data_IF_895407915982
#
_entry.id   IF_895407915982
#
_cell.length_a   1.000
_cell.length_b   1.000
_cell.length_c   1.000
_cell.angle_alpha   90.00
_cell.angle_beta   90.00
_cell.angle_gamma   90.00
#
_symmetry.space_group_name_H-M   'P 1'
#
loop_
_entity.id
_entity.type
_entity.pdbx_description
1 polymer ?
#
# COMPACT_ATOMS: atom_id res chain seq x y z
N UNK A 1 -1.67 -15.71 -25.18
CA UNK A 1 -3.60 -15.93 -25.01
C UNK A 1 -4.24 -15.74 -23.87
N UNK A 2 -4.82 -14.63 -23.67
CA UNK A 2 -5.57 -14.35 -22.04
C UNK A 2 -6.99 -14.95 -21.97
N UNK A 3 -7.15 -15.79 -20.97
CA UNK A 3 -8.19 -16.27 -20.11
C UNK A 3 -9.15 -15.49 -20.11
N UNK A 4 -10.36 -16.20 -20.97
CA UNK A 4 -11.45 -14.35 -20.97
C UNK A 4 -11.75 -14.12 -19.28
N UNK A 5 -12.04 -13.59 -19.02
CA UNK A 5 -13.00 -12.60 -17.83
C UNK A 5 -14.16 -13.62 -17.98
N UNK A 6 -14.81 -14.24 -16.73
CA UNK A 6 -15.60 -15.18 -16.24
C UNK A 6 -16.89 -13.85 -16.06
N UNK A 7 -17.61 -12.76 -16.28
CA UNK A 7 -18.67 -12.28 -15.94
C UNK A 7 -19.58 -12.90 -15.20
N UNK A 8 -19.33 -12.78 -13.80
CA UNK A 8 -20.46 -13.66 -12.64
C UNK A 8 -21.92 -13.74 -13.80
N UNK A 9 -22.66 -15.57 -13.56
CA UNK A 9 -23.66 -15.42 -14.08
C UNK A 9 -24.84 -14.85 -13.21
N UNK A 10 -26.08 -14.80 -13.48
CA UNK A 10 -27.02 -14.07 -12.94
C UNK A 10 -27.65 -15.12 -11.73
N UNK A 11 -28.31 -14.32 -10.52
CA UNK A 11 -28.11 -15.27 -9.26
C UNK A 11 -29.34 -16.11 -9.38
N UNK A 12 -29.36 -17.44 -9.23
CA UNK A 12 -30.27 -18.03 -8.56
C UNK A 12 -29.58 -19.03 -7.12
N UNK A 13 -29.97 -19.26 -6.28
CA UNK A 13 -29.64 -19.94 -4.70
C UNK A 13 -30.30 -21.51 -5.39
N UNK A 14 -29.73 -22.71 -4.84
CA UNK A 14 -29.71 -22.70 -3.37
C UNK A 14 -28.81 -23.57 -2.50
N UNK A 15 -28.89 -23.91 -1.80
CA UNK A 15 -27.63 -24.03 -0.28
C UNK A 15 -27.39 -25.76 -0.50
N UNK A 16 -25.94 -25.51 -0.69
CA UNK A 16 -24.89 -26.72 -0.11
C UNK A 16 -23.94 -26.52 0.85
N UNK A 17 -24.26 -27.41 1.92
CA UNK A 17 -23.29 -27.39 3.14
C UNK A 17 -21.92 -27.54 2.63
N UNK A 18 -21.21 -26.43 3.11
CA UNK A 18 -19.62 -26.14 2.59
C UNK A 18 -19.80 -25.29 3.73
N UNK A 19 -18.44 -25.81 5.07
CA UNK A 19 -17.51 -25.14 5.72
C UNK A 19 -17.02 -24.37 5.04
N UNK A 20 -17.28 -23.09 4.87
CA UNK A 20 -15.72 -22.39 4.47
C UNK A 20 -15.13 -22.11 5.95
N UNK A 21 -14.01 -22.99 5.98
CA UNK A 21 -12.73 -22.78 6.96
C UNK A 21 -12.38 -21.52 6.08
N UNK A 22 -13.03 -19.89 5.80
CA UNK A 22 -12.59 -18.93 5.47
C UNK A 22 -11.33 -18.99 6.43
N UNK A 23 -10.23 -18.98 5.75
CA UNK A 23 -9.27 -18.46 6.49
C UNK A 23 -9.33 -16.70 6.43
N UNK A 24 -9.91 -16.20 6.72
CA UNK A 24 -10.44 -15.26 7.79
C UNK A 24 -10.05 -15.56 9.35
N UNK A 25 -9.42 -15.53 9.16
CA UNK A 25 -7.64 -15.56 10.16
C UNK A 25 -8.18 -14.24 10.74
N UNK A 26 -9.16 -13.65 11.42
CA UNK A 26 -9.14 -12.16 11.99
C UNK A 26 -7.75 -12.62 13.14
N UNK A 27 -6.59 -12.54 12.82
CA UNK A 27 -6.19 -12.25 13.77
C UNK A 27 -6.15 -10.60 13.72
N UNK A 28 -6.20 -10.09 14.84
CA UNK A 28 -6.79 -8.74 14.85
C UNK A 28 -5.54 -8.23 14.39
N UNK A 29 -5.98 -7.52 13.08
CA UNK A 29 -5.26 -7.53 11.50
C UNK A 29 -4.47 -6.43 12.19
N UNK A 30 -3.03 -6.64 12.81
CA UNK A 30 -1.75 -6.07 12.79
C UNK A 30 -1.83 -4.94 11.45
N UNK A 31 -1.67 -3.90 12.13
CA UNK A 31 -1.73 -2.95 11.21
C UNK A 31 -0.67 -3.15 9.97
N UNK A 32 -1.02 -3.17 8.87
CA UNK A 32 -0.05 -3.76 8.01
C UNK A 32 0.98 -2.41 7.87
N UNK A 33 0.92 -1.40 7.98
CA UNK A 33 1.04 -0.32 7.42
C UNK A 33 1.97 0.09 8.86
N UNK A 34 1.71 0.02 9.88
CA UNK A 34 2.56 0.04 11.13
C UNK A 34 3.56 -0.73 11.07
N UNK A 35 3.57 -2.39 10.84
CA UNK A 35 4.43 -3.45 11.22
C UNK A 35 5.23 -3.56 9.79
N UNK A 36 4.91 -2.61 8.36
CA UNK A 36 5.78 -2.56 7.25
C UNK A 36 6.72 -1.50 7.64
N UNK A 37 6.61 -0.13 8.41
CA UNK A 37 7.12 0.83 8.72
C UNK A 37 8.23 0.60 10.06
N UNK A 38 7.65 -0.21 10.80
CA UNK A 38 8.22 -0.56 11.98
C UNK A 38 9.48 -1.77 11.27
N UNK A 39 9.30 -2.54 10.52
CA UNK A 39 10.04 -3.52 9.81
C UNK A 39 11.17 -3.00 9.30
N UNK A 40 10.88 -2.04 8.32
CA UNK A 40 11.70 -1.46 7.12
C UNK A 40 12.82 -0.58 8.25
N UNK A 41 12.37 0.17 9.41
CA UNK A 41 13.56 0.66 10.33
C UNK A 41 14.13 -0.37 10.92
N UNK A 42 13.80 -1.54 10.98
CA UNK A 42 15.20 -2.76 11.89
C UNK A 42 15.31 -3.45 10.90
N UNK A 43 15.13 -3.50 9.54
CA UNK A 43 16.05 -4.33 8.48
C UNK A 43 17.17 -3.87 7.88
N UNK A 44 17.87 -4.43 7.69
CA UNK A 44 18.85 -3.71 7.24
C UNK A 44 18.91 -3.27 5.70
N UNK A 45 19.80 -2.00 4.98
CA UNK A 45 19.04 -1.74 3.65
C UNK A 45 19.25 -2.47 3.24
N UNK A 46 20.23 -3.38 2.59
CA UNK A 46 20.00 -4.68 1.82
C UNK A 46 18.72 -5.61 1.56
N UNK A 47 18.50 -5.32 2.52
CA UNK A 47 16.93 -6.35 2.82
C UNK A 47 15.94 -5.35 2.56
N UNK A 48 16.02 -3.99 3.09
CA UNK A 48 14.54 -3.22 2.73
C UNK A 48 14.93 -2.28 0.95
N UNK A 49 15.92 -2.73 0.28
CA UNK A 49 16.11 -1.91 -0.86
C UNK A 49 15.03 -2.76 -1.87
N UNK A 50 14.82 -3.91 -2.10
CA UNK A 50 13.61 -4.41 -3.20
C UNK A 50 12.59 -4.20 -2.45
N UNK A 51 12.05 -4.29 -1.33
CA UNK A 51 10.69 -3.68 -0.78
C UNK A 51 10.73 -1.90 -1.25
N UNK A 52 11.24 -1.37 -1.06
CA UNK A 52 10.82 0.24 -1.61
C UNK A 52 11.42 0.39 -2.73
N UNK A 53 11.83 -0.16 -3.67
CA UNK A 53 11.68 -0.35 -5.05
C UNK A 53 10.38 -0.67 -5.93
N UNK A 54 9.75 -1.32 -4.94
CA UNK A 54 8.16 -1.64 -5.36
C UNK A 54 7.01 -0.88 -4.98
N UNK A 55 7.47 -0.62 -3.15
CA UNK A 55 6.23 0.29 -2.40
C UNK A 55 6.65 1.80 -2.94
N UNK A 56 5.08 2.33 -3.03
CA UNK A 56 5.60 3.89 -2.91
C UNK A 56 4.24 4.35 -1.92
N UNK A 57 4.71 5.81 -1.78
CA UNK A 57 4.06 6.67 -0.38
C UNK A 57 2.48 6.56 -0.85
N UNK A 58 1.68 6.49 -2.16
CA UNK A 58 0.40 6.24 -2.33
C UNK A 58 0.26 5.06 -1.95
N UNK A 59 0.69 4.16 -1.97
CA UNK A 59 0.29 2.84 -1.33
C UNK A 59 0.00 2.54 0.36
N UNK A 60 0.02 3.56 1.21
CA UNK A 60 -0.71 3.65 2.70
C UNK A 60 -1.41 4.55 2.64
N UNK A 61 -2.66 4.05 3.60
CA UNK A 61 -3.73 4.60 4.00
C UNK A 61 -3.56 5.91 4.80
N UNK A 62 -2.86 5.47 5.57
CA UNK A 62 -2.69 6.85 6.60
C UNK A 62 -1.69 7.32 6.11
N UNK A 63 -2.25 9.12 5.83
CA UNK A 63 -1.03 10.15 5.36
C UNK A 63 -0.16 9.96 6.32
N UNK A 64 -0.27 9.80 7.44
CA UNK A 64 1.25 10.11 8.31
C UNK A 64 2.23 8.72 8.28
N UNK A 65 1.60 7.69 7.91
CA UNK A 65 2.34 6.85 7.31
C UNK A 65 2.65 6.47 5.68
N UNK A 66 2.37 7.23 5.04
CA UNK A 66 2.85 7.60 3.66
C UNK A 66 3.97 8.56 3.57
N UNK A 67 3.37 9.62 4.90
CA UNK A 67 4.62 10.81 4.98
C UNK A 67 5.99 10.01 6.31
N UNK A 68 5.80 9.07 7.01
CA UNK A 68 6.67 8.70 7.52
C UNK A 68 8.15 7.53 6.17
N UNK A 69 6.71 6.98 5.50
CA UNK A 69 7.32 5.87 4.86
C UNK A 69 8.55 6.77 3.76
N UNK A 70 8.03 8.14 3.18
CA UNK A 70 8.53 9.10 2.19
C UNK A 70 10.46 9.56 2.99
N UNK A 71 10.40 9.43 4.48
CA UNK A 71 11.56 9.53 4.96
C UNK A 71 12.20 8.54 5.52
N UNK A 72 11.61 7.40 5.45
CA UNK A 72 12.28 6.16 5.32
C UNK A 72 12.95 5.65 4.12
N UNK A 73 12.27 6.08 3.16
CA UNK A 73 12.40 5.69 1.57
C UNK A 73 13.83 6.36 1.21
N UNK A 74 13.41 7.70 1.52
CA UNK A 74 14.59 8.61 1.12
C UNK A 74 15.87 8.26 1.85
N UNK A 75 15.79 8.10 3.45
CA UNK A 75 17.26 7.67 4.15
C UNK A 75 17.89 6.39 3.49
N UNK A 76 17.31 5.49 3.19
CA UNK A 76 17.38 3.84 2.45
C UNK A 76 18.11 4.41 1.50
N UNK A 77 17.76 5.36 -0.04
CA UNK A 77 17.60 5.69 -0.99
C UNK A 77 19.29 6.10 -1.16
N UNK A 78 19.58 7.06 -0.10
CA UNK A 78 21.27 8.34 0.19
C UNK A 78 21.71 7.01 0.62
N UNK A 79 21.59 5.83 1.38
CA UNK A 79 22.62 4.70 1.89
C UNK A 79 23.16 5.07 3.46
N UNK A 80 22.19 6.41 4.31
CA UNK A 80 21.90 6.65 5.53
C UNK A 80 21.34 5.71 6.30
N UNK A 81 21.60 5.67 7.93
CA UNK A 81 21.37 4.72 8.56
C UNK A 81 19.34 5.11 9.03
N UNK A 82 18.96 4.36 8.94
CA UNK A 82 17.11 4.13 8.45
C UNK A 82 16.24 3.77 9.83
N UNK A 83 16.71 4.12 11.08
CA UNK A 83 16.13 3.53 12.02
C UNK A 83 15.51 4.49 12.40
N UNK A 84 14.91 4.41 13.82
CA UNK A 84 13.38 5.23 14.33
C UNK A 84 14.78 6.49 14.81
N UNK A 85 15.83 6.46 15.44
CA UNK A 85 16.81 8.14 15.74
C UNK A 85 16.72 8.12 14.50
N UNK A 86 17.43 8.04 13.40
CA UNK A 86 17.35 8.82 11.99
C UNK A 86 16.01 8.99 11.74
N UNK A 87 14.81 8.40 11.58
CA UNK A 87 13.76 9.09 11.06
C UNK A 87 13.41 10.22 11.52
N UNK A 88 13.01 10.18 13.04
CA UNK A 88 13.22 11.03 14.12
C UNK A 88 13.63 12.51 13.84
N UNK A 89 15.27 11.96 13.59
CA UNK A 89 15.88 13.62 13.34
C UNK A 89 16.01 14.40 11.91
N UNK A 90 15.61 12.64 10.53
CA UNK A 90 14.70 13.40 9.64
C UNK A 90 13.63 13.99 9.36
N UNK A 91 12.53 13.47 10.61
CA UNK A 91 11.51 14.97 11.06
C UNK A 91 12.20 16.07 11.78
N UNK A 92 12.79 16.44 12.14
CA UNK A 92 13.53 17.43 12.94
C UNK A 92 14.25 18.35 11.86
N UNK A 93 14.95 17.58 10.66
CA UNK A 93 15.84 18.71 10.02
C UNK A 93 15.26 19.01 8.56
N UNK A 94 13.65 18.72 8.44
CA UNK A 94 12.74 19.37 7.44
C UNK A 94 12.02 20.41 7.92
N UNK A 95 12.41 21.59 8.11
CA UNK A 95 11.51 22.79 8.49
C UNK A 95 10.37 23.79 7.51
N UNK A 96 10.59 22.46 5.62
CA UNK A 96 9.86 23.15 4.65
C UNK A 96 8.54 22.37 4.92
N UNK A 97 7.52 23.24 5.55
CA UNK A 97 6.13 23.18 4.97
C UNK A 97 4.77 22.77 6.08
N UNK A 98 5.65 22.50 7.28
CA UNK A 98 5.05 21.46 8.38
C UNK A 98 5.25 21.79 10.06
N UNK A 99 5.45 22.84 10.16
CA UNK A 99 5.75 23.39 11.95
C UNK A 99 4.75 22.35 12.36
N UNK A 100 3.27 22.75 12.33
CA UNK A 100 2.15 21.92 13.06
C UNK A 100 2.11 20.80 12.55
N UNK A 101 2.68 19.59 11.98
CA UNK A 101 2.81 18.71 11.92
C UNK A 101 3.46 17.53 12.20
N UNK A 102 5.04 18.53 12.79
CA UNK A 102 6.01 17.82 13.18
C UNK A 102 5.47 17.31 14.53
N UNK A 103 4.81 17.78 15.40
CA UNK A 103 4.41 16.82 16.53
C UNK A 103 3.87 15.51 16.50
N UNK A 104 2.49 15.88 15.35
CA UNK A 104 1.39 14.79 15.23
C UNK A 104 2.60 13.63 14.82
N UNK A 105 3.61 13.88 13.67
CA UNK A 105 4.23 12.76 12.93
C UNK A 105 5.39 11.84 14.06
N UNK A 106 5.97 12.86 14.98
CA UNK A 106 6.77 12.20 15.88
C UNK A 106 5.63 11.37 16.59
N UNK A 107 4.30 11.86 16.96
CA UNK A 107 3.60 10.85 17.74
C UNK A 107 3.27 9.28 17.23
N UNK A 108 2.81 9.38 15.65
CA UNK A 108 2.69 7.87 14.64
C UNK A 108 4.09 7.30 14.76
N UNK A 109 4.99 7.93 14.88
CA UNK A 109 6.80 7.47 14.46
C UNK A 109 6.84 6.46 16.34
N UNK A 110 6.14 7.17 17.12
CA UNK A 110 6.72 6.23 18.30
C UNK A 110 5.40 5.37 18.49
N UNK A 111 4.10 5.45 18.11
CA UNK A 111 3.19 3.98 17.88
C UNK A 111 3.66 3.27 16.51
N UNK A 112 4.27 3.45 15.28
CA UNK A 112 4.90 2.44 14.91
C UNK A 112 5.97 1.52 15.00
N UNK A 113 6.77 2.52 15.97
CA UNK A 113 8.65 1.85 16.49
C UNK A 113 8.04 0.25 16.27
N UNK A 114 7.30 -0.43 17.33
CA UNK A 114 7.66 -0.95 18.31
C UNK A 114 6.50 -2.34 17.11
N UNK A 115 5.73 -1.75 16.09
CA UNK A 115 4.61 -2.55 15.82
C UNK A 115 5.09 -3.98 15.11
N UNK A 116 6.00 -4.20 14.63
CA UNK A 116 6.75 -5.51 13.80
C UNK A 116 7.54 -6.38 15.49
N UNK A 117 6.63 -7.23 14.98
CA UNK A 117 7.32 -8.31 16.18
C UNK A 117 8.12 -9.12 15.69
N UNK A 118 8.49 -9.08 13.96
CA UNK A 118 9.24 -9.99 13.46
C UNK A 118 9.88 -9.36 12.11
N UNK A 119 10.79 -8.35 12.49
CA UNK A 119 11.58 -7.41 11.01
C UNK A 119 11.61 -7.80 10.24
N UNK A 120 12.34 -9.12 9.99
CA UNK A 120 12.66 -9.70 8.80
C UNK A 120 11.31 -10.47 8.38
N UNK A 121 9.74 -10.49 8.52
CA UNK A 121 8.86 -10.58 7.62
C UNK A 121 8.75 -9.27 6.47
N UNK A 122 8.94 -7.99 6.87
CA UNK A 122 9.09 -7.16 6.27
C UNK A 122 8.32 -7.10 4.38
N UNK A 123 9.23 -8.48 3.46
CA UNK A 123 8.03 -8.38 2.01
C UNK A 123 6.59 -8.81 2.80
N UNK A 124 6.17 -9.62 3.37
CA UNK A 124 4.74 -10.04 3.74
C UNK A 124 4.40 -8.62 4.41
N UNK A 125 4.41 -8.23 4.92
CA UNK A 125 3.88 -6.42 5.67
C UNK A 125 3.85 -5.62 4.15
N UNK A 126 4.69 -5.59 3.72
CA UNK A 126 4.84 -4.88 2.14
C UNK A 126 3.68 -5.54 1.48
N UNK A 127 3.78 -6.45 1.53
CA UNK A 127 3.14 -7.34 0.29
C UNK A 127 1.34 -7.15 0.52
N UNK A 128 0.87 -7.10 2.04
CA UNK A 128 -0.35 -6.46 2.72
C UNK A 128 -0.63 -5.12 2.46
N UNK A 129 0.35 -4.53 2.56
CA UNK A 129 0.15 -2.58 2.01
C UNK A 129 -0.47 -2.76 0.64
N UNK A 130 0.47 -3.20 0.10
CA UNK A 130 0.70 -2.85 -1.63
C UNK A 130 -0.98 -4.03 -2.01
N UNK A 131 -1.22 -4.61 -1.21
CA UNK A 131 -2.78 -5.54 -1.56
C UNK A 131 -3.98 -5.12 -1.15
N UNK A 132 -3.92 -4.29 -0.18
CA UNK A 132 -4.92 -3.04 -0.13
C UNK A 132 -5.04 -2.12 -1.29
N UNK A 133 -3.96 -1.40 -1.43
CA UNK A 133 -3.40 -0.31 -2.02
C UNK A 133 -3.86 -0.64 -3.61
N UNK A 134 -3.85 -2.00 -3.96
CA UNK A 134 -4.81 -2.51 -4.99
C UNK A 134 -5.98 -2.32 -5.26
N UNK A 135 -6.69 -3.13 -4.41
CA UNK A 135 -7.88 -3.25 -3.64
C UNK A 135 -8.61 -1.98 -3.79
N UNK A 136 -8.37 -0.21 -2.90
CA UNK A 136 -8.50 0.86 -2.78
C UNK A 136 -8.78 1.23 -4.31
N UNK A 137 -7.52 1.41 -5.62
CA UNK A 137 -7.43 1.54 -6.22
C UNK A 137 -8.62 1.43 -7.17
N UNK A 138 -9.49 -0.29 -7.77
CA UNK A 138 -9.92 -0.57 -8.19
C UNK A 138 -11.86 0.66 -7.51
N UNK A 139 -11.77 0.33 -6.31
CA UNK A 139 -12.63 1.57 -6.03
C UNK A 139 -12.90 2.72 -6.26
N UNK A 140 -11.77 3.01 -5.88
CA UNK A 140 -11.37 4.70 -7.14
C UNK A 140 -11.68 4.98 -8.39
N UNK A 141 -11.45 3.84 -9.13
CA UNK A 141 -11.42 3.88 -10.69
C UNK A 141 -13.36 3.57 -10.90
N UNK A 142 -13.60 2.71 -9.70
CA UNK A 142 -15.14 2.63 -9.71
C UNK A 142 -15.81 3.93 -9.73
N UNK A 143 -15.59 4.92 -8.66
CA UNK A 143 -16.10 6.07 -8.53
C UNK A 143 -16.02 7.08 -9.36
N UNK A 144 -14.80 7.26 -9.82
CA UNK A 144 -14.37 8.21 -11.34
C UNK A 144 -14.76 7.39 -12.92
N UNK A 145 -15.15 6.26 -12.96
CA UNK A 145 -16.01 5.91 -14.10
C UNK A 145 -17.67 6.50 -13.56
N UNK A 146 -17.80 6.12 -12.50
CA UNK A 146 -19.57 6.51 -12.24
C UNK A 146 -19.14 8.01 -12.20
N UNK A 147 -18.56 8.93 -11.89
CA UNK A 147 -18.52 10.48 -11.74
C UNK A 147 -18.41 11.31 -13.12
N UNK A 148 -17.22 10.27 -14.27
CA UNK A 148 -17.16 10.12 -15.65
C UNK A 148 -18.60 10.74 -16.34
N UNK A 149 -19.39 9.13 -16.07
CA UNK A 149 -20.52 9.48 -16.86
C UNK A 149 -21.68 11.15 -16.72
N UNK A 150 -21.41 11.59 -15.75
CA UNK A 150 -22.22 13.03 -15.41
C UNK A 150 -20.82 14.33 -16.30
N UNK A 151 -19.69 14.17 -16.39
CA UNK A 151 -18.42 15.11 -16.48
C UNK A 151 -18.14 15.23 -17.36
N UNK A 152 -17.98 14.20 -18.04
CA UNK A 152 -16.90 13.82 -19.52
C UNK A 152 -17.95 13.69 -20.27
N UNK A 153 -17.69 14.53 -21.87
CA UNK A 153 -18.16 14.89 -23.16
C UNK A 153 -18.42 12.99 -23.35
N UNK A 154 -19.36 12.79 -23.87
CA UNK A 154 -19.39 11.43 -24.11
C UNK A 154 -18.59 10.61 -25.26
N UNK A 155 -18.16 11.74 -26.54
CA UNK A 155 -17.08 10.97 -27.11
C UNK A 155 -15.64 10.94 -26.74
N UNK A 156 -15.60 11.19 -25.78
CA UNK A 156 -14.19 11.10 -24.63
C UNK A 156 -14.77 10.01 -23.84
N UNK A 157 -15.59 9.60 -23.06
CA UNK A 157 -15.71 8.38 -22.07
C UNK A 157 -15.22 6.96 -22.57
N UNK A 158 -14.83 6.82 -23.36
CA UNK A 158 -14.48 5.51 -23.83
C UNK A 158 -12.38 5.12 -23.91
N UNK A 159 -12.05 6.93 -23.90
CA UNK A 159 -10.87 7.27 -24.07
C UNK A 159 -10.55 7.55 -22.60
N UNK A 160 -11.56 8.15 -21.64
CA UNK A 160 -11.43 8.21 -20.22
C UNK A 160 -11.18 6.76 -19.42
N UNK A 161 -11.99 5.81 -19.84
CA UNK A 161 -12.18 3.97 -19.11
C UNK A 161 -10.45 3.74 -19.90
N UNK A 162 -10.57 3.52 -20.90
CA UNK A 162 -9.21 3.00 -21.06
C UNK A 162 -7.79 3.78 -20.34
N UNK A 163 -8.19 5.21 -19.81
CA UNK A 163 -6.90 5.52 -18.78
C UNK A 163 -7.09 5.01 -17.49
N UNK A 164 -8.01 4.88 -16.97
CA UNK A 164 -8.41 4.02 -15.84
C UNK A 164 -7.61 2.67 -16.47
N UNK A 165 -8.15 2.08 -17.02
CA UNK A 165 -7.70 0.63 -17.41
C UNK A 165 -5.95 0.31 -17.21
N UNK A 166 -5.44 1.41 -18.03
CA UNK A 166 -4.02 1.58 -17.87
C UNK A 166 -3.77 1.42 -16.96
N UNK A 167 -4.19 3.01 -16.13
CA UNK A 167 -3.85 2.63 -14.26
C UNK A 167 -3.48 1.73 -13.76
N UNK A 168 -4.81 0.90 -13.97
CA UNK A 168 -5.22 -0.48 -13.29
C UNK A 168 -3.74 -1.86 -13.84
N UNK A 169 -3.96 -1.73 -14.90
CA UNK A 169 -2.86 -2.80 -15.34
C UNK A 169 -1.17 -2.27 -14.88
N UNK A 170 -0.73 -1.00 -14.52
CA UNK A 170 0.34 -0.49 -13.72
C UNK A 170 0.24 -1.30 -12.37
N UNK A 171 -0.87 -0.56 -11.46
CA UNK A 171 -1.41 -1.51 -10.10
C UNK A 171 -0.97 -2.81 -10.12
N UNK A 172 -1.61 -3.64 -11.15
CA UNK A 172 -1.68 -5.02 -11.35
C UNK A 172 0.22 -5.69 -11.31
N UNK A 173 0.27 -4.79 -12.30
CA UNK A 173 2.06 -4.97 -12.36
C UNK A 173 2.86 -4.87 -11.29
N UNK A 174 2.78 -4.35 -10.69
CA UNK A 174 3.36 -3.55 -9.12
C UNK A 174 3.03 -4.78 -7.62
N UNK A 175 1.46 -5.00 -8.03
CA UNK A 175 2.05 -6.28 -7.39
C UNK A 175 2.29 -7.41 -7.22
N UNK A 176 1.84 -7.54 -8.66
CA UNK A 176 2.49 -9.40 -9.38
C UNK A 176 3.61 -9.23 -8.92
N UNK A 177 4.95 -8.03 -9.09
CA UNK A 177 6.21 -8.02 -8.41
C UNK A 177 6.32 -8.14 -6.91
N UNK A 178 5.19 -7.71 -6.24
CA UNK A 178 5.58 -7.91 -4.83
C UNK A 178 5.08 -9.36 -4.15
N UNK A 179 4.45 -10.07 -5.20
CA UNK A 179 3.89 -11.43 -4.90
C UNK A 179 5.34 -11.92 -5.24
N UNK A 180 5.68 -11.89 -6.26
CA UNK A 180 6.78 -13.31 -6.81
C UNK A 180 7.76 -12.56 -5.68
N UNK A 181 8.55 -10.84 -5.57
CA UNK A 181 9.38 -11.21 -3.90
C UNK A 181 9.64 -11.92 -2.70
N UNK A 182 8.02 -12.40 -2.79
CA UNK A 182 7.85 -12.86 -1.16
C UNK A 182 7.86 -14.25 -1.14
N UNK A 183 8.05 -15.17 -2.40
CA UNK A 183 7.62 -16.24 -2.51
C UNK A 183 8.86 -17.26 -2.43
#
# INVERSE_FOLDING_TARGET
MAAPLHLAPPVAEPVHDRDPIEHSVDVAHLDAEACCLSALMQISAAQARPIIDTLTVGDFTDSAHGALYRLIHGLIRRGQPHDYVMVAHEIDQHPGGIDHHRAQLRQHLVRVVGAATFPERAPHYAKAVVAQSYRRSFETAAQALQEATATVATDDLYEYMCRLGRRQRDAHARYAAICAATE
#
